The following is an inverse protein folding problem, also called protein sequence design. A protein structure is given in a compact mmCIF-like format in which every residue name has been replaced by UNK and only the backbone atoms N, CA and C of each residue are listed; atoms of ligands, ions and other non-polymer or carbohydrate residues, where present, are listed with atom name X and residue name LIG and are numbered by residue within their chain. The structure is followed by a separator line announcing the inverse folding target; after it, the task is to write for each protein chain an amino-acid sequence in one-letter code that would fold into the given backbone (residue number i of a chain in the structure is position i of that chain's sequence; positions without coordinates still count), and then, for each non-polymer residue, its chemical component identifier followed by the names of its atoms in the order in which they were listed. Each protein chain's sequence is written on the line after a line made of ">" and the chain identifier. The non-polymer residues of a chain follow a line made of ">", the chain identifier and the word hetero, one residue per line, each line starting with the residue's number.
data_IF_561784600934
#
_entry.id   IF_561784600934
#
_cell.length_a   1.000
_cell.length_b   1.000
_cell.length_c   1.000
_cell.angle_alpha   90.00
_cell.angle_beta   90.00
_cell.angle_gamma   90.00
#
_symmetry.space_group_name_H-M   'P 1'
#
loop_
_entity.id
_entity.type
_entity.pdbx_description
1 polymer ?
#
# COMPACT_ATOMS: atom_id res chain seq x y z
N UNK A 1 -19.00 0.48 -31.60
CA UNK A 1 -19.07 0.55 -30.52
C UNK A 1 -18.27 0.59 -29.23
N UNK A 2 -18.21 1.69 -28.15
CA UNK A 2 -17.57 1.68 -27.24
C UNK A 2 -17.89 0.50 -26.07
N UNK A 3 -17.16 -0.39 -25.86
CA UNK A 3 -17.61 -1.55 -24.46
C UNK A 3 -17.66 -0.36 -23.40
N UNK A 4 -18.58 -0.61 -23.04
CA UNK A 4 -19.13 -0.44 -21.44
C UNK A 4 -17.58 -0.74 -20.67
N UNK A 5 -17.19 -0.05 -20.08
CA UNK A 5 -15.72 0.17 -19.31
C UNK A 5 -15.96 -0.36 -17.84
N UNK A 6 -15.84 -2.04 -17.21
CA UNK A 6 -15.93 -2.12 -16.38
C UNK A 6 -15.47 -1.71 -15.37
N UNK A 7 -16.64 -1.70 -13.88
CA UNK A 7 -16.34 -0.66 -13.16
C UNK A 7 -14.75 -1.70 -12.00
N UNK A 8 -14.67 -1.08 -10.56
CA UNK A 8 -13.65 -1.92 -10.36
C UNK A 8 -14.42 -3.19 -9.45
N UNK A 9 -15.27 -3.29 -9.19
CA UNK A 9 -16.31 -4.19 -8.60
C UNK A 9 -16.29 -5.56 -9.52
N UNK A 10 -16.94 -4.84 -10.93
CA UNK A 10 -16.63 -5.98 -11.82
C UNK A 10 -15.46 -6.60 -12.30
N UNK A 11 -14.41 -5.52 -12.20
CA UNK A 11 -13.26 -5.95 -12.47
C UNK A 11 -12.46 -7.50 -11.27
N UNK A 12 -13.06 -6.77 -10.14
CA UNK A 12 -11.95 -7.66 -9.30
C UNK A 12 -13.03 -8.92 -8.59
N UNK A 13 -14.53 -9.07 -8.85
CA UNK A 13 -15.27 -10.38 -8.79
C UNK A 13 -14.83 -11.33 -9.75
N UNK A 14 -14.00 -11.14 -10.45
CA UNK A 14 -13.53 -12.39 -11.78
C UNK A 14 -12.47 -13.09 -10.66
N UNK A 15 -12.01 -12.14 -9.90
CA UNK A 15 -10.91 -13.27 -8.85
C UNK A 15 -11.15 -13.49 -7.23
N UNK A 16 -11.91 -11.73 -6.61
CA UNK A 16 -12.12 -11.63 -5.33
C UNK A 16 -13.83 -12.47 -5.37
N UNK A 17 -14.14 -12.86 -4.31
CA UNK A 17 -15.56 -12.99 -3.64
C UNK A 17 -15.37 -12.84 -1.74
N UNK A 18 -16.78 -12.62 -1.51
CA UNK A 18 -17.45 -12.24 -0.12
C UNK A 18 -16.68 -10.98 0.21
N UNK A 19 -15.43 -11.16 1.54
CA UNK A 19 -15.35 -9.71 2.54
C UNK A 19 -14.37 -9.59 1.58
N UNK A 20 -13.65 -10.56 1.09
CA UNK A 20 -12.13 -9.98 0.38
C UNK A 20 -12.54 -9.32 -1.27
N UNK A 21 -13.70 -9.59 -1.67
CA UNK A 21 -14.03 -8.77 -2.58
C UNK A 21 -14.43 -6.85 -2.09
N UNK A 22 -15.41 -7.00 -1.15
CA UNK A 22 -15.82 -6.36 -0.75
C UNK A 22 -14.96 -4.87 0.15
N UNK A 23 -13.92 -6.13 0.89
CA UNK A 23 -12.38 -5.02 1.46
C UNK A 23 -11.71 -4.37 0.12
N UNK A 24 -11.54 -5.22 -0.61
CA UNK A 24 -10.60 -4.87 -1.81
C UNK A 24 -11.19 -3.46 -2.58
N UNK A 25 -13.07 -3.01 -2.94
CA UNK A 25 -13.78 -2.38 -3.53
C UNK A 25 -13.66 -1.25 -2.38
N UNK A 26 -13.75 -1.48 -1.16
CA UNK A 26 -13.69 -0.45 0.01
C UNK A 26 -12.09 0.46 -0.38
N UNK A 27 -11.28 -0.56 -0.30
CA UNK A 27 -9.92 0.29 0.13
C UNK A 27 -9.42 0.85 -1.33
N UNK A 28 -9.85 1.07 -2.50
CA UNK A 28 -9.83 1.33 -3.73
C UNK A 28 -11.06 2.75 -3.65
N UNK A 29 -12.29 2.57 -3.16
CA UNK A 29 -13.14 3.68 -3.31
C UNK A 29 -12.63 4.48 -2.27
N UNK A 30 -12.21 4.10 -0.95
CA UNK A 30 -11.10 5.16 0.19
C UNK A 30 -9.91 5.81 -0.69
N UNK A 31 -9.23 5.45 -1.67
CA UNK A 31 -8.12 5.95 -2.11
C UNK A 31 -8.86 6.94 -3.18
N UNK A 32 -9.82 6.79 -4.14
CA UNK A 32 -10.45 7.79 -4.83
C UNK A 32 -11.17 9.12 -4.20
N UNK A 33 -12.17 8.81 -3.62
CA UNK A 33 -12.90 9.76 -2.37
C UNK A 33 -11.67 10.40 -1.77
N UNK A 34 -10.41 10.17 -1.42
CA UNK A 34 -9.39 10.83 -1.07
C UNK A 34 -8.19 11.55 -2.16
N UNK A 35 -8.63 11.67 -3.18
CA UNK A 35 -8.22 12.64 -4.03
C UNK A 35 -6.87 11.58 -4.37
N UNK A 36 -6.62 10.60 -4.33
CA UNK A 36 -5.57 9.90 -4.86
C UNK A 36 -5.66 9.68 -6.47
N UNK A 37 -4.42 9.48 -6.59
CA UNK A 37 -4.39 8.77 -7.88
C UNK A 37 -4.18 7.36 -8.18
N UNK A 38 -5.16 6.40 -8.73
CA UNK A 38 -4.71 5.22 -8.76
C UNK A 38 -5.15 4.26 -9.80
N UNK A 39 -3.46 4.02 -10.20
CA UNK A 39 -3.23 3.60 -11.76
C UNK A 39 -3.58 1.86 -12.09
N UNK A 40 -4.62 1.55 -12.47
CA UNK A 40 -4.74 0.10 -12.86
C UNK A 40 -3.63 -0.70 -13.52
N UNK A 41 -3.04 -1.72 -13.09
CA UNK A 41 -1.83 -2.51 -13.40
C UNK A 41 -2.60 -3.50 -15.39
N UNK A 42 -1.89 -3.33 -16.22
CA UNK A 42 -1.93 -3.79 -17.72
C UNK A 42 -2.77 -4.98 -17.36
N UNK A 43 -2.04 -6.10 -16.35
CA UNK A 43 -2.78 -7.04 -16.06
C UNK A 43 -3.31 -7.20 -14.66
N UNK A 44 -4.51 -7.74 -14.42
CA UNK A 44 -5.20 -7.38 -13.00
C UNK A 44 -4.55 -9.26 -12.03
N UNK A 45 -4.32 -9.70 -12.48
CA UNK A 45 -3.54 -11.24 -11.83
C UNK A 45 -2.31 -10.83 -11.67
N UNK A 46 -1.89 -10.48 -10.34
CA UNK A 46 -0.45 -10.22 -10.25
C UNK A 46 -0.04 -9.41 -10.71
N UNK A 47 -0.49 -8.19 -11.39
CA UNK A 47 -0.51 -6.84 -11.39
C UNK A 47 -0.51 -5.80 -10.70
N UNK A 48 0.17 -4.93 -10.22
CA UNK A 48 0.08 -3.99 -8.92
C UNK A 48 -1.10 -2.80 -9.52
N UNK A 49 -1.83 -2.21 -8.92
CA UNK A 49 -2.20 -0.97 -8.54
C UNK A 49 -1.24 0.12 -7.53
N UNK A 50 -1.05 0.91 -8.70
CA UNK A 50 -0.12 1.96 -7.87
C UNK A 50 -0.66 3.14 -7.17
N UNK A 51 -0.52 3.25 -6.15
CA UNK A 51 -0.96 4.33 -5.40
C UNK A 51 -0.33 5.51 -5.17
N UNK A 52 -0.36 6.81 -5.95
CA UNK A 52 -0.17 8.19 -5.88
C UNK A 52 -0.54 9.23 -5.45
N UNK A 53 0.37 10.45 -4.99
CA UNK A 53 -0.35 11.75 -4.77
C UNK A 53 0.88 12.11 -5.52
N UNK A 54 0.66 13.34 -6.07
CA UNK A 54 1.33 14.53 -6.76
C UNK A 54 2.51 13.83 -7.81
N UNK A 55 1.89 12.68 -8.33
CA UNK A 55 3.27 12.18 -9.40
C UNK A 55 4.08 10.88 -8.28
N UNK A 56 3.90 11.48 -6.96
CA UNK A 56 4.70 9.98 -6.18
C UNK A 56 4.40 8.87 -5.55
N UNK A 57 4.60 8.08 -5.50
CA UNK A 57 4.54 6.93 -5.30
C UNK A 57 4.25 6.96 -3.83
N UNK A 58 3.31 6.23 -2.94
CA UNK A 58 2.91 6.53 -1.53
C UNK A 58 2.16 4.81 -0.95
N UNK A 59 2.39 3.87 -2.25
CA UNK A 59 1.36 2.78 -1.57
C UNK A 59 1.05 2.29 -2.87
N UNK A 60 0.29 0.49 -2.58
CA UNK A 60 -0.40 -0.05 -3.82
C UNK A 60 -1.11 -1.10 -3.36
N UNK A 61 -1.47 -2.30 -3.99
CA UNK A 61 -2.24 -2.90 -3.84
C UNK A 61 -2.31 -3.87 -5.07
N UNK A 62 -2.48 -5.33 -4.85
CA UNK A 62 -2.49 -6.27 -5.86
C UNK A 62 -3.28 -7.80 -5.85
N UNK A 63 -4.35 -8.04 -6.53
CA UNK A 63 -4.88 -9.60 -6.50
C UNK A 63 -3.43 -10.32 -6.79
N UNK A 64 -3.32 -11.14 -5.95
CA UNK A 64 -2.12 -11.96 -6.38
C UNK A 64 -2.39 -13.70 -7.20
N UNK A 65 -3.73 -14.08 -6.05
CA UNK A 65 -4.29 -15.03 -6.79
C UNK A 65 -5.72 -15.14 -5.81
N UNK A 66 -6.69 -16.24 -6.76
CA UNK A 66 -8.08 -16.43 -6.47
C UNK A 66 -8.09 -16.12 -5.14
N UNK A 67 -9.10 -15.33 -4.97
CA UNK A 67 -9.93 -14.96 -3.47
C UNK A 67 -8.42 -14.47 -2.64
N UNK A 68 -7.18 -13.58 -3.16
CA UNK A 68 -5.94 -13.35 -2.32
C UNK A 68 -5.52 -12.13 -2.77
N UNK A 69 -5.67 -10.74 -2.22
CA UNK A 69 -5.39 -9.84 -2.29
C UNK A 69 -4.46 -9.52 -1.23
N UNK A 70 -3.43 -8.36 -1.50
CA UNK A 70 -2.65 -7.23 -0.53
C UNK A 70 -2.93 -6.17 -0.66
N UNK A 71 -2.40 -5.36 0.77
CA UNK A 71 -2.48 -3.91 0.27
C UNK A 71 -0.66 -3.91 0.57
N UNK A 72 -0.01 -2.46 0.31
CA UNK A 72 1.13 -2.18 0.85
C UNK A 72 1.39 -0.34 1.29
N UNK A 73 1.84 -0.08 2.17
CA UNK A 73 1.91 1.06 2.04
C UNK A 73 3.64 1.79 1.97
N UNK A 74 3.90 2.84 1.38
CA UNK A 74 5.23 3.21 0.58
C UNK A 74 6.16 3.18 2.13
N UNK A 75 7.11 2.92 1.91
CA UNK A 75 8.18 3.31 3.37
C UNK A 75 8.78 4.74 3.53
N UNK A 76 8.78 5.30 4.94
CA UNK A 76 9.30 6.29 5.18
C UNK A 76 10.31 6.90 3.86
N UNK A 77 11.65 5.73 4.01
CA UNK A 77 12.78 6.15 3.33
C UNK A 77 13.00 6.19 2.04
N UNK A 78 11.51 6.16 0.94
CA UNK A 78 11.34 6.52 -0.35
C UNK A 78 10.90 8.20 -0.50
N UNK A 79 10.30 8.35 0.97
CA UNK A 79 9.62 10.04 1.49
C UNK A 79 10.46 10.85 1.95
N UNK A 80 11.19 10.52 2.72
CA UNK A 80 12.05 11.60 3.81
C UNK A 80 12.72 10.99 4.25
N UNK A 81 13.31 11.47 5.96
CA UNK A 81 14.09 10.52 6.74
C UNK A 81 13.18 10.06 7.69
N UNK A 82 13.66 9.27 8.75
CA UNK A 82 12.76 8.49 9.86
C UNK A 82 12.38 9.90 11.02
N UNK A 83 13.26 10.30 11.22
CA UNK A 83 12.37 11.72 12.21
C UNK A 83 11.75 12.92 11.64
N UNK A 84 11.95 13.00 10.50
CA UNK A 84 10.68 13.34 9.89
C UNK A 84 9.31 12.72 9.74
N UNK A 85 9.59 11.67 9.60
CA UNK A 85 8.31 10.69 9.16
C UNK A 85 7.67 10.70 10.41
N UNK A 86 8.14 10.45 11.53
CA UNK A 86 8.27 9.97 12.90
C UNK A 86 7.40 11.17 13.82
N UNK A 87 7.00 12.57 13.15
CA UNK A 87 6.25 13.57 13.25
C UNK A 87 4.83 13.39 12.68
N UNK A 88 4.38 12.62 11.68
CA UNK A 88 3.41 12.32 11.19
C UNK A 88 2.81 10.91 11.77
N UNK A 89 3.42 10.04 12.43
CA UNK A 89 2.59 8.83 12.87
C UNK A 89 2.27 8.78 14.26
N UNK A 90 1.81 8.17 14.70
CA UNK A 90 1.46 7.46 16.40
C UNK A 90 2.29 6.55 16.57
N UNK A 91 2.76 6.54 17.87
CA UNK A 91 3.21 5.23 18.41
C UNK A 91 2.60 3.39 18.19
N UNK A 92 1.28 3.54 17.84
CA UNK A 92 0.29 2.68 17.57
C UNK A 92 1.16 2.38 15.98
N UNK A 93 0.95 3.74 15.11
CA UNK A 93 0.99 3.20 13.58
C UNK A 93 2.61 3.03 13.26
N UNK A 94 3.42 3.23 13.99
CA UNK A 94 4.75 3.00 13.75
C UNK A 94 4.76 1.58 14.99
N UNK A 95 4.24 1.08 15.60
CA UNK A 95 4.50 -0.20 15.81
C UNK A 95 4.04 -1.06 14.75
N UNK A 96 2.79 -0.59 14.25
CA UNK A 96 1.84 -1.61 13.11
C UNK A 96 3.29 -1.88 12.34
N UNK A 97 3.59 -0.89 11.53
CA UNK A 97 5.10 -0.42 10.62
C UNK A 97 5.92 -1.70 10.79
N UNK A 98 6.52 -1.54 12.01
CA UNK A 98 7.33 -2.64 12.52
C UNK A 98 6.98 -3.73 12.58
N UNK A 99 6.22 -4.29 13.11
CA UNK A 99 5.23 -5.29 13.21
C UNK A 99 4.83 -6.68 11.64
N UNK A 100 4.30 -5.90 10.68
CA UNK A 100 4.38 -5.77 9.44
C UNK A 100 5.12 -6.11 8.45
N UNK A 101 6.51 -5.71 8.79
CA UNK A 101 7.49 -5.44 7.88
C UNK A 101 7.73 -6.80 7.32
N UNK A 102 8.01 -6.99 5.87
CA UNK A 102 8.12 -8.48 5.14
C UNK A 102 9.63 -8.42 4.84
N UNK A 103 10.06 -9.78 5.72
CA UNK A 103 11.52 -10.10 5.69
C UNK A 103 11.81 -11.23 5.01
N UNK A 104 11.05 -11.95 4.14
CA UNK A 104 10.92 -13.35 3.25
C UNK A 104 10.45 -12.50 2.15
N UNK A 105 11.38 -12.22 1.18
CA UNK A 105 10.50 -11.76 -0.36
C UNK A 105 10.68 -13.03 -1.10
N UNK A 106 9.42 -13.37 -1.32
CA UNK A 106 9.14 -14.41 -2.48
C UNK A 106 9.25 -13.94 -3.97
N UNK A 107 9.58 -12.54 -4.21
CA UNK A 107 9.54 -11.91 -5.53
C UNK A 107 10.86 -11.54 -5.91
N UNK A 108 12.07 -11.56 -5.20
CA UNK A 108 13.27 -11.26 -5.37
C UNK A 108 14.22 -11.41 -4.52
N UNK A 109 15.68 -10.96 -4.18
CA UNK A 109 16.45 -11.24 -4.11
C UNK A 109 16.63 -10.88 -1.96
N UNK A 110 15.88 -9.44 -1.88
CA UNK A 110 16.22 -8.81 -0.66
C UNK A 110 16.86 -7.79 -0.68
N UNK A 111 16.89 -7.15 0.35
CA UNK A 111 17.90 -6.65 1.24
C UNK A 111 18.36 -6.85 2.09
N UNK A 112 19.48 -7.42 2.80
CA UNK A 112 20.21 -7.93 4.27
C UNK A 112 20.53 -6.29 4.90
N UNK A 113 20.52 -7.08 6.28
CA UNK A 113 20.96 -5.59 6.89
C UNK A 113 20.49 -4.32 6.74
N UNK A 114 18.66 -4.33 6.35
CA UNK A 114 17.75 -3.19 6.76
C UNK A 114 17.29 -2.38 7.40
N UNK A 115 17.79 -1.14 7.49
CA UNK A 115 17.05 -0.93 9.05
C UNK A 115 15.62 0.16 8.67
N UNK A 116 15.01 -0.06 9.70
CA UNK A 116 13.76 0.87 9.81
C UNK A 116 13.22 1.13 11.22
N UNK A 117 13.41 2.42 11.37
CA UNK A 117 12.74 3.12 12.50
C UNK A 117 13.93 2.20 13.76
N UNK A 118 14.83 2.35 13.59
CA UNK A 118 16.24 1.79 14.65
C UNK A 118 16.62 0.55 14.91
N UNK A 119 15.34 -0.57 14.17
CA UNK A 119 15.33 -1.83 13.97
C UNK A 119 15.98 -2.43 12.94
N UNK A 120 16.29 -3.09 12.53
CA UNK A 120 17.77 -4.24 11.82
C UNK A 120 16.91 -5.27 11.39
N UNK A 121 16.83 -5.78 10.38
CA UNK A 121 16.03 -7.05 9.12
C UNK A 121 16.81 -7.70 8.45
N UNK A 122 16.84 -9.26 8.51
CA UNK A 122 17.28 -9.41 7.57
C UNK A 122 16.26 -9.86 6.33
N UNK A 123 16.90 -9.47 5.07
CA UNK A 123 16.65 -10.25 3.89
C UNK A 123 15.21 -9.58 3.88
N UNK A 124 14.88 -8.45 3.52
CA UNK A 124 14.09 -7.03 3.61
C UNK A 124 13.12 -7.68 1.94
N UNK A 125 12.01 -7.62 1.75
CA UNK A 125 11.91 -7.48 0.25
C UNK A 125 11.72 -5.85 -0.25
N UNK A 126 12.14 -5.71 -1.44
CA UNK A 126 12.49 -4.50 -1.45
C UNK A 126 11.25 -4.14 -2.77
N UNK A 127 10.36 -5.04 -3.47
CA UNK A 127 9.62 -4.08 -4.36
C UNK A 127 8.23 -4.31 -3.71
N UNK A 128 7.89 -5.20 -2.01
CA UNK A 128 6.96 -4.56 -1.23
C UNK A 128 7.54 -4.40 -0.07
N UNK A 129 7.60 -4.18 0.94
CA UNK A 129 8.50 -4.16 2.13
C UNK A 129 7.54 -4.23 2.85
N UNK A 130 6.36 -3.41 2.97
CA UNK A 130 5.28 -3.81 3.82
C UNK A 130 3.81 -3.87 3.07
N UNK A 131 3.37 -4.91 3.74
CA UNK A 131 2.33 -4.96 3.02
C UNK A 131 1.07 -6.29 4.30
N UNK A 132 -0.10 -6.05 3.81
CA UNK A 132 -1.01 -6.71 4.78
C UNK A 132 -2.01 -7.80 3.65
N UNK A 133 -1.69 -8.54 3.62
CA UNK A 133 -2.90 -9.83 2.74
C UNK A 133 -4.50 -10.22 3.64
N UNK A 134 -5.12 -10.07 2.88
CA UNK A 134 -6.62 -10.02 2.76
C UNK A 134 -7.00 -9.38 3.89
N UNK A 135 -6.66 -7.99 3.88
CA UNK A 135 -6.43 -6.71 4.84
C UNK A 135 -8.22 -6.65 5.04
N UNK A 136 -8.56 -6.90 6.72
CA UNK A 136 -10.10 -6.83 7.00
C UNK A 136 -9.51 -5.77 8.87
N UNK A 137 -10.87 -5.40 9.07
CA UNK A 137 -11.06 -4.64 10.07
C UNK A 137 -10.01 -3.21 10.03
N UNK A 138 -9.43 -3.65 11.74
CA UNK A 138 -7.96 -3.00 12.11
C UNK A 138 -6.74 -2.60 11.18
N UNK A 139 -6.41 -3.51 10.62
CA UNK A 139 -5.14 -3.78 9.74
C UNK A 139 -5.88 -2.71 8.47
N UNK A 140 -6.83 -3.32 7.74
CA UNK A 140 -7.40 -2.08 6.80
C UNK A 140 -7.81 -0.86 7.03
N UNK A 141 -7.96 -0.38 7.97
CA UNK A 141 -7.96 1.09 8.72
C UNK A 141 -6.79 1.31 8.69
N UNK A 142 -6.06 0.96 9.38
CA UNK A 142 -4.56 0.74 9.63
C UNK A 142 -3.50 1.42 8.22
N UNK A 143 -3.63 0.37 7.30
CA UNK A 143 -3.24 0.66 6.14
C UNK A 143 -3.75 1.95 5.15
N UNK A 144 -5.18 2.20 5.44
CA UNK A 144 -5.96 3.49 4.65
C UNK A 144 -5.16 4.66 5.83
N UNK A 145 -4.87 4.64 6.70
CA UNK A 145 -4.80 5.86 7.97
C UNK A 145 -3.02 5.94 7.09
N UNK A 146 -1.96 5.14 7.25
CA UNK A 146 -1.03 5.43 7.17
C UNK A 146 -0.94 5.93 5.07
N UNK A 147 -1.60 5.24 4.77
CA UNK A 147 -1.38 5.83 3.13
C UNK A 147 -1.80 7.24 3.21
N UNK A 148 -2.76 8.03 4.17
CA UNK A 148 -3.09 9.07 4.34
C UNK A 148 -1.83 9.50 4.67
N UNK A 149 -1.55 9.35 6.12
CA UNK A 149 0.03 9.87 6.51
C UNK A 149 1.01 10.16 5.22
N UNK A 150 1.47 9.14 4.42
CA UNK A 150 2.06 9.54 3.29
C UNK A 150 1.57 10.23 2.38
N UNK A 151 0.27 10.73 2.29
CA UNK A 151 0.10 11.51 1.00
C UNK A 151 0.14 12.62 2.37
N UNK A 152 0.01 13.42 3.22
CA UNK A 152 0.22 14.39 4.16
C UNK A 152 1.76 15.01 3.88
N UNK A 153 2.72 13.62 4.19
CA UNK A 153 3.89 14.01 4.41
C UNK A 153 5.24 14.57 2.54
N UNK A 154 3.70 13.74 1.89
CA UNK A 154 4.42 14.34 0.62
C UNK A 154 3.39 15.53 0.20
N UNK A 155 2.43 15.85 0.63
CA UNK A 155 1.85 17.51 0.34
C UNK A 155 2.93 18.24 1.37
N UNK A 156 3.29 18.57 2.24
CA UNK A 156 3.91 19.44 3.40
C UNK A 156 5.14 19.23 3.04
N UNK A 157 6.03 18.17 2.05
CA UNK A 157 7.70 18.12 1.62
C UNK A 157 7.54 19.45 0.16
N UNK A 158 6.18 19.03 -0.46
CA UNK A 158 6.11 19.74 -1.68
C UNK A 158 6.04 21.24 -1.74
N UNK A 159 5.19 22.01 -0.52
CA UNK A 159 5.08 23.58 0.38
C UNK A 159 6.23 23.51 0.56
N UNK A 160 7.16 23.06 1.35
CA UNK A 160 8.38 24.01 1.53
C UNK A 160 9.74 23.43 0.74
N UNK A 161 9.36 23.49 -0.68
CA UNK A 161 9.86 23.81 -1.77
C UNK A 161 9.28 25.01 -2.62
#
# INVERSE_FOLDING_TARGET
>A
MAGKRKTIEEIASEYLEGDNLRNFVDFYDFMKNNGLTVTKPSKILRGGWKIAYEGKKIGGFKIWEKNFWFCGVEIYKNLTDAETYEKYITAEQKQFLLDNFRTTPPCCKGKDNFEFFGKTYNTVCTCWPHFQGNPEGEALENAKQLILVNKKVVADIAAAN
#
